data_IF_883499095632
#
_entry.id   IF_883499095632
#
_cell.length_a   1.000
_cell.length_b   1.000
_cell.length_c   1.000
_cell.angle_alpha   90.00
_cell.angle_beta   90.00
_cell.angle_gamma   90.00
#
_symmetry.space_group_name_H-M   'P 1'
#
loop_
_entity.id
_entity.type
_entity.pdbx_description
1 polymer ?
#
# COMPACT_ATOMS: atom_id res chain seq x y z
N UNK A 1 -12.01 37.99 -56.60
CA UNK A 1 -11.17 38.08 -55.48
C UNK A 1 -9.58 38.66 -55.70
N UNK A 2 -8.94 39.40 -55.35
CA UNK A 2 -7.57 39.76 -55.70
C UNK A 2 -6.89 38.69 -54.90
N UNK A 3 -5.62 38.11 -55.75
CA UNK A 3 -4.54 37.77 -54.83
C UNK A 3 -3.93 38.11 -53.45
N UNK A 4 -4.31 39.29 -52.99
CA UNK A 4 -3.86 40.40 -51.97
C UNK A 4 -5.00 39.72 -50.87
N UNK A 5 -6.51 40.04 -51.38
CA UNK A 5 -7.26 39.39 -50.57
C UNK A 5 -7.22 37.69 -49.76
N UNK A 6 -7.01 37.06 -50.99
CA UNK A 6 -6.67 35.75 -50.99
C UNK A 6 -5.75 35.64 -49.92
N UNK A 7 -4.37 35.89 -49.89
CA UNK A 7 -2.84 36.10 -48.97
C UNK A 7 -3.12 36.44 -47.41
N UNK A 8 -3.95 37.92 -47.10
CA UNK A 8 -4.49 38.59 -45.75
C UNK A 8 -5.60 37.46 -45.47
N UNK A 9 -5.86 36.82 -45.98
CA UNK A 9 -7.45 36.04 -45.20
C UNK A 9 -6.42 34.51 -45.31
N UNK A 10 -5.35 34.02 -45.70
CA UNK A 10 -4.89 32.81 -45.00
C UNK A 10 -3.73 33.17 -44.06
N UNK A 11 -3.24 34.18 -44.49
CA UNK A 11 -2.35 34.94 -43.10
C UNK A 11 -3.19 35.23 -41.67
N UNK A 12 -4.43 35.66 -42.09
CA UNK A 12 -5.20 35.90 -40.62
C UNK A 12 -5.64 34.15 -40.13
N UNK A 13 -5.91 33.16 -40.94
CA UNK A 13 -6.40 32.19 -40.82
C UNK A 13 -5.11 31.29 -40.19
N UNK A 14 -3.60 31.91 -40.41
CA UNK A 14 -2.59 30.82 -39.43
C UNK A 14 -2.54 31.33 -38.56
N UNK A 15 -2.31 33.08 -38.35
CA UNK A 15 -2.56 33.39 -36.82
C UNK A 15 -3.65 32.89 -35.99
N UNK A 16 -4.91 32.97 -36.69
CA UNK A 16 -5.98 31.97 -34.95
C UNK A 16 -5.64 30.42 -35.09
N UNK A 17 -5.00 30.12 -35.97
CA UNK A 17 -4.33 28.39 -35.78
C UNK A 17 -3.46 28.78 -35.02
N UNK A 18 -2.09 29.21 -34.95
CA UNK A 18 -1.11 29.61 -33.94
C UNK A 18 -1.74 29.77 -32.30
N UNK A 19 -2.99 30.72 -32.08
CA UNK A 19 -3.42 31.09 -31.16
C UNK A 19 -4.24 29.82 -30.61
N UNK A 20 -4.82 29.63 -31.48
CA UNK A 20 -5.80 28.01 -31.08
C UNK A 20 -5.02 27.29 -30.49
N UNK A 21 -3.87 26.81 -31.37
CA UNK A 21 -2.80 25.60 -30.88
C UNK A 21 -1.71 26.02 -29.19
N UNK A 22 -1.81 27.17 -29.15
CA UNK A 22 -1.26 27.95 -27.58
C UNK A 22 -2.03 27.49 -26.66
N UNK A 23 -3.34 28.00 -26.75
CA UNK A 23 -4.65 27.84 -26.40
C UNK A 23 -4.77 25.89 -25.63
N UNK A 24 -4.67 25.09 -26.87
CA UNK A 24 -4.95 23.79 -26.36
C UNK A 24 -3.37 23.22 -25.52
N UNK A 25 -2.54 24.06 -25.66
CA UNK A 25 -1.02 23.72 -25.17
C UNK A 25 -1.24 23.95 -24.11
N UNK A 26 -1.66 25.32 -23.41
CA UNK A 26 -2.13 26.04 -22.10
C UNK A 26 -3.22 25.13 -21.23
N UNK A 27 -4.18 24.48 -21.77
CA UNK A 27 -5.41 23.70 -21.22
C UNK A 27 -5.09 22.41 -20.70
N UNK A 28 -3.38 22.06 -21.76
CA UNK A 28 -3.49 20.45 -21.63
C UNK A 28 -2.02 20.59 -20.67
N UNK A 29 -1.25 21.59 -20.10
CA UNK A 29 -1.04 21.82 -19.34
C UNK A 29 -1.16 21.57 -17.97
N UNK A 30 -2.51 22.54 -17.57
CA UNK A 30 -3.31 22.87 -16.51
C UNK A 30 -3.85 21.58 -16.23
N UNK A 31 -4.60 21.01 -17.09
CA UNK A 31 -5.05 19.68 -16.88
C UNK A 31 -4.45 18.51 -15.92
N UNK A 32 -3.03 18.61 -17.24
CA UNK A 32 -1.83 17.97 -16.42
C UNK A 32 -1.61 18.20 -14.93
N UNK A 33 -1.38 19.45 -14.50
CA UNK A 33 -0.81 19.50 -12.92
C UNK A 33 -2.64 19.39 -12.16
N UNK A 34 -3.65 19.81 -12.52
CA UNK A 34 -4.82 19.54 -11.61
C UNK A 34 -4.72 17.67 -11.53
N UNK A 35 -4.76 17.33 -12.58
CA UNK A 35 -4.22 15.88 -12.07
C UNK A 35 -3.50 15.12 -11.40
N UNK A 36 -1.98 15.85 -11.32
CA UNK A 36 -1.28 15.32 -10.22
C UNK A 36 -1.91 15.68 -8.81
N UNK A 37 -2.08 17.58 -8.57
CA UNK A 37 -2.61 17.44 -7.85
C UNK A 37 -3.65 16.49 -7.45
N UNK A 38 -4.82 15.97 -7.97
CA UNK A 38 -5.71 15.05 -7.54
C UNK A 38 -5.12 14.09 -7.31
N UNK A 39 -4.26 13.50 -7.74
CA UNK A 39 -3.61 12.19 -6.97
C UNK A 39 -2.83 12.19 -5.92
N UNK A 40 -2.06 13.38 -5.64
CA UNK A 40 -1.77 13.88 -4.27
C UNK A 40 -2.71 13.70 -3.38
N UNK A 41 -4.14 14.50 -3.53
CA UNK A 41 -4.82 14.76 -2.54
C UNK A 41 -5.80 13.35 -2.49
N UNK A 42 -5.82 12.41 -3.17
CA UNK A 42 -6.37 10.67 -2.90
C UNK A 42 -5.38 9.90 -2.70
N UNK A 43 -3.76 10.50 -2.27
CA UNK A 43 -2.85 9.69 -1.35
C UNK A 43 -2.83 10.07 -0.05
N UNK A 44 -2.85 11.64 0.15
CA UNK A 44 -2.72 12.05 1.37
C UNK A 44 -4.15 11.54 2.42
N UNK A 45 -5.37 11.46 1.64
CA UNK A 45 -6.77 10.96 2.05
C UNK A 45 -6.17 9.59 2.28
N UNK A 46 -6.14 8.77 1.19
CA UNK A 46 -5.69 7.71 1.79
C UNK A 46 -4.68 6.71 3.36
N UNK A 47 -4.03 7.92 3.20
CA UNK A 47 -2.66 8.11 4.70
C UNK A 47 -3.55 8.18 5.85
N UNK A 48 -4.37 8.95 5.86
CA UNK A 48 -5.45 9.63 7.06
C UNK A 48 -6.41 8.46 7.37
N UNK A 49 -6.90 8.17 6.18
CA UNK A 49 -8.31 7.11 6.55
C UNK A 49 -7.26 5.77 7.02
N UNK A 50 -6.30 5.41 6.63
CA UNK A 50 -5.17 3.90 7.85
C UNK A 50 -5.48 4.75 8.89
N UNK A 51 -4.39 6.02 9.09
CA UNK A 51 -4.31 6.18 10.43
C UNK A 51 -5.65 6.36 11.49
N UNK A 52 -7.00 7.08 10.94
CA UNK A 52 -8.09 6.94 11.41
C UNK A 52 -8.29 6.01 12.02
N UNK A 53 -8.48 4.46 11.03
CA UNK A 53 -8.39 3.22 11.58
C UNK A 53 -7.37 2.94 12.85
N UNK A 54 -6.34 3.65 12.96
CA UNK A 54 -5.52 2.92 14.12
C UNK A 54 -6.04 3.62 15.13
N UNK A 55 -6.86 5.07 14.80
CA UNK A 55 -7.24 5.92 16.25
C UNK A 55 -8.42 4.93 16.87
N UNK A 56 -9.36 4.37 15.75
CA UNK A 56 -10.42 3.67 16.19
C UNK A 56 -9.84 2.30 16.68
N UNK A 57 -9.49 1.45 16.37
CA UNK A 57 -9.19 0.28 17.05
C UNK A 57 -8.23 0.78 18.10
N UNK A 58 -7.22 1.91 18.64
CA UNK A 58 -7.18 2.31 19.89
C UNK A 58 -7.74 2.47 20.76
N UNK A 59 -9.03 3.28 20.40
CA UNK A 59 -10.17 3.95 21.26
C UNK A 59 -11.22 2.49 21.36
N UNK A 60 -10.96 1.25 21.02
CA UNK A 60 -11.48 0.31 20.95
C UNK A 60 -10.88 -1.06 21.74
N UNK A 61 -9.62 -0.21 22.34
CA UNK A 61 -8.89 -2.02 23.00
C UNK A 61 -8.32 -2.42 21.80
N UNK A 62 -8.06 -2.36 20.84
CA UNK A 62 -7.93 -3.16 19.84
C UNK A 62 -6.86 -2.74 18.83
N UNK A 63 -6.63 -3.99 18.02
CA UNK A 63 -5.17 -3.77 17.29
C UNK A 63 -5.20 -5.04 15.92
N UNK A 64 -4.48 -4.68 15.00
CA UNK A 64 -4.16 -5.66 13.73
C UNK A 64 -3.04 -6.87 13.88
N UNK A 65 -3.25 -7.81 13.60
CA UNK A 65 -2.34 -8.97 13.45
C UNK A 65 -1.84 -8.89 11.61
N UNK A 66 -0.36 -8.61 11.64
CA UNK A 66 0.38 -8.21 10.13
C UNK A 66 0.42 -9.62 9.65
N UNK A 67 0.49 -10.61 10.37
CA UNK A 67 0.22 -12.42 9.88
C UNK A 67 -1.09 -12.62 9.18
N UNK A 68 -2.05 -12.52 9.77
CA UNK A 68 -3.77 -13.30 9.48
C UNK A 68 -4.40 -11.56 8.90
N UNK A 69 -4.08 -10.89 9.04
CA UNK A 69 -4.84 -9.58 8.76
C UNK A 69 -6.54 -9.27 9.85
N UNK A 70 -6.43 -9.65 11.00
CA UNK A 70 -7.52 -9.41 11.67
C UNK A 70 -7.40 -8.78 12.61
N UNK A 71 -8.33 -8.17 12.94
CA UNK A 71 -8.50 -7.69 14.12
C UNK A 71 -8.38 -8.01 15.56
N UNK A 72 -7.43 -7.61 16.80
CA UNK A 72 -7.72 -8.60 17.14
C UNK A 72 -7.55 -7.71 18.96
N UNK A 73 -7.80 -7.81 19.83
CA UNK A 73 -7.56 -7.06 21.29
C UNK A 73 -5.92 -7.00 21.69
N UNK A 74 -6.17 -5.65 21.76
CA UNK A 74 -4.61 -5.37 21.79
C UNK A 74 -3.22 -5.89 23.37
N UNK A 75 -4.40 -6.03 24.38
CA UNK A 75 -3.65 -7.34 25.61
C UNK A 75 -3.63 -8.51 24.81
N UNK A 76 -4.18 -8.81 23.75
CA UNK A 76 -3.50 -10.00 23.34
C UNK A 76 -2.57 -10.21 22.15
N UNK A 77 -2.31 -9.23 21.63
CA UNK A 77 -1.04 -9.24 20.51
C UNK A 77 0.34 -8.62 21.25
N UNK A 78 0.92 -9.37 20.81
CA UNK A 78 2.73 -9.20 20.69
C UNK A 78 3.32 -8.59 19.89
N UNK A 79 4.81 -8.49 19.68
CA UNK A 79 5.48 -7.94 19.05
C UNK A 79 6.61 -9.45 18.60
N UNK A 80 6.50 -9.61 16.97
CA UNK A 80 7.58 -10.65 16.69
C UNK A 80 7.96 -10.08 15.51
N UNK A 81 9.94 -10.41 15.83
CA UNK A 81 10.84 -10.39 14.82
C UNK A 81 11.30 -11.46 14.27
N UNK A 82 10.45 -11.74 13.38
CA UNK A 82 10.61 -12.96 12.30
C UNK A 82 11.85 -12.34 10.73
N UNK A 83 13.31 -13.46 10.97
CA UNK A 83 14.57 -13.10 10.23
C UNK A 83 14.55 -14.79 10.02
N UNK A 84 14.94 -14.54 8.03
CA UNK A 84 14.88 -15.57 7.09
C UNK A 84 16.03 -15.47 5.92
N UNK A 85 15.80 -16.26 5.90
CA UNK A 85 15.82 -16.36 3.63
C UNK A 85 14.82 -17.26 2.89
N UNK A 86 14.22 -17.18 1.60
CA UNK A 86 13.59 -17.24 1.09
C UNK A 86 13.79 -17.19 -0.54
N UNK A 87 13.68 -18.66 -0.74
CA UNK A 87 13.96 -18.73 -2.25
C UNK A 87 13.25 -17.91 -3.21
N UNK A 88 13.46 -17.19 -3.66
CA UNK A 88 12.87 -16.34 -4.98
C UNK A 88 12.86 -16.74 -6.40
N UNK A 89 11.83 -17.50 -6.79
CA UNK A 89 12.05 -17.59 -8.15
C UNK A 89 10.98 -15.81 -9.12
N UNK A 90 12.26 -15.71 -9.70
CA UNK A 90 12.33 -14.34 -10.41
C UNK A 90 11.73 -14.60 -12.07
N UNK A 91 10.78 -14.00 -12.75
CA UNK A 91 10.79 -14.21 -14.21
C UNK A 91 10.95 -15.28 -14.66
N UNK A 92 10.26 -14.65 -16.29
CA UNK A 92 9.98 -15.26 -17.51
C UNK A 92 11.04 -16.81 -17.41
N UNK A 93 10.22 -18.24 -17.57
CA UNK A 93 10.34 -19.53 -17.72
C UNK A 93 11.43 -20.17 -16.36
N UNK A 94 10.46 -19.71 -15.76
CA UNK A 94 10.87 -21.17 -14.31
C UNK A 94 12.21 -20.84 -13.66
N UNK A 95 13.24 -20.06 -14.04
CA UNK A 95 14.76 -19.93 -13.04
C UNK A 95 14.72 -19.24 -11.79
N UNK A 96 15.52 -20.36 -11.09
CA UNK A 96 15.21 -20.19 -9.59
C UNK A 96 16.07 -18.90 -9.89
N UNK A 97 16.34 -18.02 -8.98
CA UNK A 97 17.11 -16.51 -8.57
C UNK A 97 17.33 -16.67 -7.26
N UNK A 98 18.03 -17.28 -6.47
CA UNK A 98 18.64 -17.78 -5.12
C UNK A 98 18.16 -17.08 -3.83
N UNK A 99 18.27 -17.35 -2.81
CA UNK A 99 17.78 -17.40 -1.67
C UNK A 99 18.10 -15.86 -1.12
N UNK A 100 17.07 -15.09 -1.11
CA UNK A 100 17.08 -13.90 -0.69
C UNK A 100 16.40 -13.65 1.00
N UNK A 101 17.15 -13.11 1.66
CA UNK A 101 17.41 -12.77 2.92
C UNK A 101 15.85 -11.72 3.13
N UNK A 102 15.51 -12.17 4.41
CA UNK A 102 14.59 -10.84 4.71
C UNK A 102 14.35 -10.61 6.64
N UNK A 103 13.62 -10.41 6.97
CA UNK A 103 13.79 -9.51 8.08
C UNK A 103 12.61 -8.41 8.55
N UNK A 104 11.86 -9.01 9.63
CA UNK A 104 10.42 -8.18 9.81
C UNK A 104 9.87 -7.95 10.59
N UNK A 105 9.24 -7.36 11.26
CA UNK A 105 8.76 -7.07 12.77
C UNK A 105 7.18 -6.99 12.48
N UNK A 106 6.08 -7.98 13.22
CA UNK A 106 5.14 -8.59 12.99
C UNK A 106 4.72 -7.94 14.48
N UNK A 107 2.54 -8.04 14.68
CA UNK A 107 2.14 -7.24 15.41
C UNK A 107 1.69 -9.00 15.19
N UNK A 108 1.41 -9.69 16.15
CA UNK A 108 0.79 -10.81 16.07
C UNK A 108 -0.11 -11.04 17.29
N UNK A 109 -1.44 -12.28 17.25
CA UNK A 109 -1.82 -12.62 17.45
C UNK A 109 -1.68 -14.27 18.35
N UNK A 110 -1.74 -14.41 19.39
CA UNK A 110 -1.85 -15.69 20.09
C UNK A 110 -1.63 -17.38 19.23
N UNK A 111 -2.46 -17.10 18.12
CA UNK A 111 -2.75 -18.41 17.29
C UNK A 111 -1.76 -17.86 16.09
N UNK A 112 -1.33 -16.80 15.84
CA UNK A 112 -0.35 -16.26 14.76
C UNK A 112 1.20 -16.52 15.74
N UNK A 113 1.06 -16.43 16.68
CA UNK A 113 2.31 -16.26 17.78
C UNK A 113 2.87 -17.68 17.66
N UNK A 114 1.84 -19.28 18.09
CA UNK A 114 2.08 -19.88 18.53
C UNK A 114 2.79 -20.84 16.98
N UNK A 115 2.02 -20.51 16.19
CA UNK A 115 2.61 -21.19 14.63
C UNK A 115 3.40 -20.35 14.22
N UNK A 116 4.23 -19.08 14.48
CA UNK A 116 5.51 -19.06 14.40
C UNK A 116 6.34 -19.29 15.45
N UNK A 117 6.21 -20.27 16.82
CA UNK A 117 7.14 -20.79 17.31
C UNK A 117 6.97 -22.11 16.73
N UNK A 118 6.40 -22.66 16.73
CA UNK A 118 6.12 -24.12 15.93
C UNK A 118 7.43 -24.52 14.86
N UNK A 119 7.19 -22.99 14.54
CA UNK A 119 8.16 -23.34 12.62
C UNK A 119 9.80 -22.67 13.13
N UNK A 120 10.20 -21.75 14.37
CA UNK A 120 10.86 -21.11 14.58
C UNK A 120 12.32 -21.85 14.17
N UNK A 121 13.43 -21.92 13.63
CA UNK A 121 14.43 -22.41 12.92
C UNK A 121 13.98 -23.70 12.29
N UNK A 122 13.36 -24.07 11.66
CA UNK A 122 12.64 -25.28 11.01
C UNK A 122 13.12 -24.60 9.44
N UNK A 123 13.24 -25.74 8.53
CA UNK A 123 13.62 -25.92 7.31
C UNK A 123 12.33 -26.68 6.38
N UNK A 124 11.45 -25.76 5.68
CA UNK A 124 10.26 -26.54 5.46
C UNK A 124 10.08 -26.27 3.89
N UNK A 125 9.31 -27.42 3.40
CA UNK A 125 8.53 -26.94 2.24
C UNK A 125 7.14 -26.30 2.21
N UNK A 126 6.93 -25.10 3.15
CA UNK A 126 5.48 -25.41 3.33
C UNK A 126 4.92 -23.65 3.74
N UNK A 127 5.38 -22.91 3.03
CA UNK A 127 4.56 -21.81 2.34
C UNK A 127 3.69 -21.87 0.56
N UNK A 128 2.89 -23.26 0.75
CA UNK A 128 3.04 -23.84 -1.11
C UNK A 128 1.95 -23.35 -1.69
N UNK A 129 2.55 -22.63 -2.76
CA UNK A 129 1.45 -22.33 -4.13
C UNK A 129 3.09 -22.76 -5.19
N UNK A 130 4.31 -22.32 -4.59
CA UNK A 130 5.41 -22.90 -5.65
C UNK A 130 6.42 -22.81 -4.71
N UNK A 131 6.91 -23.96 -5.04
CA UNK A 131 7.76 -24.97 -4.23
C UNK A 131 9.37 -23.54 -3.89
N UNK A 132 9.29 -22.35 -3.03
CA UNK A 132 10.56 -22.56 -2.43
C UNK A 132 10.48 -22.51 -1.31
N UNK A 133 12.08 -22.75 -0.74
CA UNK A 133 12.35 -23.48 0.34
C UNK A 133 12.41 -22.06 1.20
N UNK A 134 12.11 -21.78 2.80
CA UNK A 134 12.62 -20.92 3.64
C UNK A 134 13.04 -21.29 4.43
N UNK A 135 13.72 -20.67 5.41
CA UNK A 135 14.21 -20.65 7.35
C UNK A 135 14.02 -19.57 7.49
N UNK A 136 13.16 -19.52 9.11
CA UNK A 136 13.18 -18.57 9.21
C UNK A 136 13.18 -18.92 10.94
N UNK A 137 13.51 -17.59 11.46
CA UNK A 137 13.95 -17.59 13.18
C UNK A 137 13.00 -16.50 13.91
N UNK A 138 12.02 -16.65 14.47
CA UNK A 138 11.35 -15.92 15.43
C UNK A 138 11.55 -15.42 16.83
N UNK A 139 11.69 -14.28 17.06
CA UNK A 139 12.06 -13.74 18.32
C UNK A 139 11.36 -13.03 19.16
N UNK A 140 10.78 -12.65 20.20
CA UNK A 140 10.53 -12.06 20.98
C UNK A 140 10.95 -10.52 20.80
N UNK A 141 9.57 -9.58 20.36
CA UNK A 141 10.09 -8.33 20.47
C UNK A 141 9.76 -7.32 21.83
N UNK A 142 10.51 -6.81 22.50
CA UNK A 142 9.79 -5.56 23.41
C UNK A 142 10.83 -3.91 22.65
N UNK A 143 9.38 -2.92 22.90
CA UNK A 143 9.80 -1.54 22.49
C UNK A 143 10.19 -1.29 23.91
N UNK A 144 11.06 -0.49 23.72
CA UNK A 144 12.28 0.49 24.90
C UNK A 144 12.13 1.89 24.75
N UNK A 145 12.68 2.46 25.45
CA UNK A 145 13.53 3.98 24.72
C UNK A 145 14.29 3.74 23.64
N UNK A 146 14.15 4.13 22.96
CA UNK A 146 15.54 3.93 21.65
C UNK A 146 14.49 3.29 20.66
N UNK A 147 13.48 2.61 20.38
CA UNK A 147 13.47 1.56 19.75
C UNK A 147 12.86 0.07 20.10
N UNK A 148 12.77 -0.42 19.27
CA UNK A 148 12.77 -2.05 18.85
C UNK A 148 13.81 -3.23 19.31
N UNK A 149 13.60 -4.07 20.28
CA UNK A 149 14.83 -4.81 20.54
C UNK A 149 14.28 -6.69 20.62
N UNK A 150 14.95 -7.58 19.85
CA UNK A 150 14.66 -8.85 19.69
C UNK A 150 15.10 -9.51 20.92
N UNK A 151 14.65 -10.22 21.30
CA UNK A 151 15.61 -11.61 22.57
C UNK A 151 15.97 -12.39 21.60
N UNK A 152 17.59 -12.42 21.07
CA UNK A 152 18.32 -13.03 20.42
C UNK A 152 19.57 -14.02 21.33
N UNK A 153 19.12 -15.34 21.28
CA UNK A 153 20.72 -16.21 21.85
C UNK A 153 20.86 -15.43 23.70
N UNK A 154 19.51 -15.06 24.33
CA UNK A 154 19.37 -14.99 25.44
C UNK A 154 20.42 -13.88 25.64
N UNK A 155 20.41 -12.70 24.78
CA UNK A 155 20.66 -11.20 24.57
C UNK A 155 19.70 -10.57 23.73
N UNK A 156 19.35 -9.06 24.79
CA UNK A 156 18.67 -8.30 23.54
C UNK A 156 19.28 -7.21 22.90
N UNK A 157 18.86 -7.37 21.62
CA UNK A 157 19.44 -6.97 20.39
C UNK A 157 19.05 -6.26 19.81
N UNK A 158 19.10 -4.49 20.05
CA UNK A 158 18.85 -3.40 19.42
C UNK A 158 18.13 -3.79 17.21
N UNK A 159 17.03 -3.39 17.19
CA UNK A 159 16.58 -3.51 15.78
C UNK A 159 16.97 -2.22 15.13
N UNK A 160 17.20 -2.67 13.93
CA UNK A 160 17.51 -1.70 13.16
C UNK A 160 16.11 -0.92 12.53
N UNK A 161 16.00 0.33 12.82
CA UNK A 161 14.50 1.21 12.83
C UNK A 161 13.94 1.52 11.09
N UNK A 162 15.31 1.27 10.43
CA UNK A 162 15.22 1.50 8.85
C UNK A 162 14.88 0.17 8.76
N UNK A 163 14.81 -1.09 9.21
CA UNK A 163 15.04 -2.23 8.05
C UNK A 163 13.65 -2.84 8.80
N UNK A 164 13.24 -2.81 9.98
CA UNK A 164 12.40 -3.29 11.04
C UNK A 164 11.30 -1.94 11.49
N UNK A 165 10.86 -1.91 10.55
CA UNK A 165 9.34 -0.98 10.66
C UNK A 165 8.19 -1.73 10.75
N UNK A 166 7.31 -1.77 12.07
CA UNK A 166 6.03 -2.86 12.01
C UNK A 166 5.43 -2.23 10.32
N UNK A 167 4.50 -3.29 9.93
CA UNK A 167 3.30 -3.26 9.28
C UNK A 167 2.41 -2.43 9.37
N UNK A 168 2.17 -1.73 8.36
CA UNK A 168 0.52 -1.43 8.66
C UNK A 168 -0.46 -2.30 8.42
N UNK A 169 -2.00 -2.06 9.27
CA UNK A 169 -2.97 -3.02 8.57
C UNK A 169 -2.81 -3.09 7.28
N UNK A 170 -3.45 -4.67 6.68
CA UNK A 170 -3.64 -4.68 4.90
C UNK A 170 -4.88 -4.32 4.46
N UNK A 171 -4.63 -3.75 3.47
CA UNK A 171 -6.07 -3.21 2.66
C UNK A 171 -6.99 -3.83 2.95
N UNK A 172 -7.04 -5.29 2.33
CA UNK A 172 -8.53 -5.71 2.81
C UNK A 172 -8.88 -5.62 4.24
N UNK A 173 -8.06 -5.72 5.48
CA UNK A 173 -8.83 -5.35 6.58
C UNK A 173 -9.12 -3.73 6.74
N UNK A 174 -8.30 -2.97 6.21
CA UNK A 174 -9.14 -1.66 6.49
C UNK A 174 -10.14 -1.64 5.62
N UNK A 175 -10.61 -1.70 4.26
CA UNK A 175 -11.88 -2.51 3.78
C UNK A 175 -12.75 -2.80 4.65
N UNK A 176 -12.17 -3.82 4.77
CA UNK A 176 -13.46 -4.42 5.74
C UNK A 176 -13.92 -4.23 7.44
N UNK A 177 -12.73 -3.33 7.78
CA UNK A 177 -13.53 -2.71 8.99
C UNK A 177 -13.74 -0.75 9.03
N UNK A 178 -13.59 -0.73 8.02
CA UNK A 178 -13.80 0.81 6.92
C UNK A 178 -16.00 0.50 6.97
N UNK A 179 -15.95 -0.52 6.38
CA UNK A 179 -17.37 -1.07 6.42
C UNK A 179 -18.07 -1.00 7.57
N UNK A 180 -17.37 -1.99 8.24
CA UNK A 180 -18.23 -2.30 9.67
C UNK A 180 -18.35 -1.28 10.66
N UNK A 181 -17.89 -0.15 10.85
CA UNK A 181 -17.32 1.00 11.36
C UNK A 181 -17.96 2.22 10.69
N UNK A 182 -18.38 2.03 9.57
CA UNK A 182 -19.02 3.75 8.66
C UNK A 182 -17.99 4.16 8.97
N UNK A 183 -16.43 3.92 8.33
CA UNK A 183 -15.41 4.81 8.27
C UNK A 183 -15.40 5.51 6.53
N UNK A 184 -14.91 6.27 6.59
CA UNK A 184 -15.06 6.89 5.11
C UNK A 184 -14.40 5.92 4.08
N UNK A 185 -14.81 5.97 3.24
CA UNK A 185 -14.76 5.06 1.76
C UNK A 185 -13.40 5.29 1.25
N UNK A 186 -12.96 4.55 0.50
CA UNK A 186 -11.70 4.68 -0.42
C UNK A 186 -11.68 5.11 -1.61
N UNK A 187 -10.86 6.27 -1.62
CA UNK A 187 -10.60 6.93 -2.85
C UNK A 187 -9.82 6.30 -4.32
N UNK A 188 -9.95 6.16 -5.33
CA UNK A 188 -9.05 5.95 -6.05
C UNK A 188 -9.10 6.74 -7.53
N UNK A 189 -8.11 7.21 -8.17
CA UNK A 189 -7.71 7.43 -9.75
C UNK A 189 -7.50 6.58 -10.36
N UNK A 190 -8.27 6.00 -11.59
CA UNK A 190 -8.53 5.21 -12.26
C UNK A 190 -7.82 5.77 -13.63
N UNK A 191 -6.54 5.50 -14.25
CA UNK A 191 -6.30 5.42 -15.93
C UNK A 191 -7.19 5.33 -16.09
N UNK A 192 -8.22 5.59 -17.50
CA UNK A 192 -8.75 5.15 -18.70
C UNK A 192 -7.62 4.95 -19.59
N UNK A 193 -7.80 3.95 -20.30
CA UNK A 193 -6.96 3.49 -21.77
C UNK A 193 -7.55 3.56 -22.94
N UNK A 194 -7.75 4.36 -23.79
CA UNK A 194 -6.51 5.33 -24.59
C UNK A 194 -6.55 6.64 -23.92
N UNK A 195 -7.83 7.33 -23.42
CA UNK A 195 -7.55 8.82 -23.16
C UNK A 195 -7.25 8.85 -21.91
N UNK A 196 -6.22 9.81 -21.70
CA UNK A 196 -5.60 10.30 -20.51
C UNK A 196 -6.35 10.44 -19.34
N UNK A 197 -8.01 10.29 -19.19
CA UNK A 197 -8.64 10.90 -18.33
C UNK A 197 -8.78 10.28 -17.28
N UNK A 198 -8.28 10.52 -16.15
CA UNK A 198 -8.36 9.88 -14.68
C UNK A 198 -9.74 10.35 -14.81
N UNK A 199 -10.21 8.78 -14.16
CA UNK A 199 -11.98 8.59 -13.32
C UNK A 199 -11.36 9.03 -11.85
N UNK A 200 -12.21 9.47 -11.37
CA UNK A 200 -12.35 9.23 -9.72
C UNK A 200 -13.21 8.86 -9.39
N UNK A 201 -12.95 7.40 -8.76
CA UNK A 201 -13.74 6.68 -8.52
C UNK A 201 -13.75 6.24 -6.61
N UNK A 202 -14.82 6.60 -6.23
CA UNK A 202 -15.24 6.44 -5.02
C UNK A 202 -15.90 5.17 -4.45
N UNK A 203 -15.48 4.50 -3.94
CA UNK A 203 -15.89 2.93 -3.47
C UNK A 203 -16.83 2.97 -2.43
N UNK A 204 -17.53 3.83 -2.39
CA UNK A 204 -19.06 3.73 -2.02
C UNK A 204 -20.08 2.86 -1.78
N UNK A 205 -20.46 2.24 -0.83
CA UNK A 205 -21.86 1.63 -0.78
C UNK A 205 -22.52 1.87 -1.35
N UNK A 206 -22.86 1.63 -2.75
CA UNK A 206 -24.66 1.75 -2.93
C UNK A 206 -25.65 1.10 -1.48
N UNK A 207 -25.92 1.91 -1.43
CA UNK A 207 -26.88 1.77 0.36
C UNK A 207 -28.38 1.21 -0.91
N UNK A 208 -28.49 -0.22 -0.67
CA UNK A 208 -29.76 -0.73 -1.07
C UNK A 208 -30.81 -0.33 -0.43
N UNK A 209 -31.21 0.94 -1.79
CA UNK A 209 -32.87 1.37 -1.21
C UNK A 209 -33.27 0.07 -0.51
N UNK A 210 -33.59 -0.21 1.21
CA UNK A 210 -34.20 -1.20 1.81
C UNK A 210 -35.53 -0.45 1.89
N UNK A 211 -36.74 -0.64 0.54
CA UNK A 211 -37.68 -0.55 0.86
C UNK A 211 -38.76 -1.11 1.84
#
# INVERSE_FOLDING_TARGET
>A
MTQEALMTELLSMRKRAERTAQSIDQISRNLSSERQTLRQVVKEYGAKRVELLKQELQARGMTWCTCCSGAIPESESELLFVEGAEERSGGYENSCWGCERFSKLHRVCSGCRDKAQDRHGTQGRYDNFNKIQAYFYASRVEKREGGYYARKFGNWVKLDDENCKLDEPSGQLVERLAEEWNLPPRIEVEPKWPSSEGKLVVHERMLAEAG
#
